data_IF_290509324557
#
_entry.id   IF_290509324557
#
_cell.length_a   1.000
_cell.length_b   1.000
_cell.length_c   1.000
_cell.angle_alpha   90.00
_cell.angle_beta   90.00
_cell.angle_gamma   90.00
#
_symmetry.space_group_name_H-M   'P 1'
#
loop_
_entity.id
_entity.type
_entity.pdbx_description
1 polymer ?
#
# COMPACT_ATOMS: atom_id res chain seq x y z
N UNK A 1 7.69 -19.71 -5.58
CA UNK A 1 6.54 -19.55 -5.97
C UNK A 1 5.71 -18.91 -4.86
N UNK A 2 5.51 -17.34 -5.44
CA UNK A 2 4.75 -16.64 -4.52
C UNK A 2 3.50 -17.81 -4.23
N UNK A 3 2.70 -17.19 -2.73
CA UNK A 3 1.33 -17.96 -2.22
C UNK A 3 0.12 -16.56 -2.55
N UNK A 4 -0.73 -17.69 -3.66
CA UNK A 4 -1.93 -17.12 -3.64
C UNK A 4 -3.17 -17.77 -3.13
N UNK A 5 -3.86 -17.26 -2.29
CA UNK A 5 -4.91 -18.01 -1.49
C UNK A 5 -6.47 -17.15 -1.87
N UNK A 6 -7.24 -18.37 -2.48
CA UNK A 6 -8.63 -17.59 -2.57
C UNK A 6 -8.94 -17.32 -0.92
N UNK A 7 -10.12 -16.87 -0.77
CA UNK A 7 -10.84 -16.28 0.60
C UNK A 7 -11.98 -16.17 0.65
N UNK A 8 -13.25 -16.76 1.03
CA UNK A 8 -14.63 -16.65 0.76
C UNK A 8 -15.11 -16.13 -0.63
N UNK A 9 -14.43 -17.01 -1.21
CA UNK A 9 -14.70 -17.24 -3.17
C UNK A 9 -14.08 -15.61 -3.54
N UNK A 10 -12.98 -14.74 -3.35
CA UNK A 10 -11.88 -13.61 -4.07
C UNK A 10 -10.91 -14.81 -3.90
N UNK A 11 -10.69 -14.62 -5.27
CA UNK A 11 -8.87 -15.02 -5.81
C UNK A 11 -8.59 -13.72 -6.23
N UNK A 12 -7.55 -13.81 -5.71
CA UNK A 12 -6.60 -12.24 -6.03
C UNK A 12 -6.21 -12.34 -7.73
N UNK A 13 -6.64 -11.27 -8.44
CA UNK A 13 -6.22 -11.08 -9.90
C UNK A 13 -5.79 -9.59 -9.76
N UNK A 14 -4.69 -9.82 -11.47
CA UNK A 14 -3.41 -9.46 -11.46
C UNK A 14 -3.41 -9.00 -13.31
N UNK A 15 -2.56 -7.68 -13.61
CA UNK A 15 -2.45 -7.49 -14.92
C UNK A 15 -1.50 -7.82 -15.55
N UNK A 16 -0.83 -7.39 -16.38
CA UNK A 16 0.26 -7.77 -17.32
C UNK A 16 1.67 -7.55 -16.43
N UNK A 17 2.57 -8.21 -16.88
CA UNK A 17 3.79 -7.95 -16.42
C UNK A 17 4.56 -7.84 -14.78
N UNK A 18 3.43 -8.15 -14.61
CA UNK A 18 3.58 -8.41 -12.94
C UNK A 18 4.78 -9.47 -12.09
N UNK A 19 5.31 -9.37 -11.32
CA UNK A 19 6.55 -9.68 -10.68
C UNK A 19 6.10 -10.00 -9.26
N UNK A 20 6.22 -11.02 -9.23
CA UNK A 20 6.05 -11.90 -7.59
C UNK A 20 6.68 -12.72 -7.23
N UNK A 21 7.84 -12.27 -5.96
CA UNK A 21 8.85 -13.18 -5.41
C UNK A 21 8.31 -14.29 -4.79
N UNK A 22 8.98 -15.19 -4.49
CA UNK A 22 8.93 -16.61 -4.32
C UNK A 22 7.95 -16.71 -3.10
N UNK A 23 7.96 -16.04 -1.87
CA UNK A 23 7.56 -16.60 -0.78
C UNK A 23 6.97 -14.62 -0.11
N UNK A 24 6.36 -13.89 -1.86
CA UNK A 24 5.35 -13.23 -1.38
C UNK A 24 3.64 -13.44 -1.09
N UNK A 25 3.09 -12.88 -0.36
CA UNK A 25 1.94 -13.85 0.05
C UNK A 25 0.29 -13.12 -0.76
N UNK A 26 -0.29 -13.41 -1.20
CA UNK A 26 -1.59 -12.54 -2.12
C UNK A 26 -2.65 -13.17 -1.74
N UNK A 27 -3.60 -12.70 -0.61
CA UNK A 27 -5.01 -13.17 -0.47
C UNK A 27 -6.19 -12.44 -0.57
N UNK A 28 -7.15 -13.11 -1.13
CA UNK A 28 -8.59 -13.07 -0.95
C UNK A 28 -8.52 -12.06 -2.09
N UNK A 29 -9.44 -10.84 -1.93
CA UNK A 29 -10.02 -10.33 -2.65
C UNK A 29 -9.32 -8.58 -3.03
N UNK A 30 -7.93 -9.13 -3.65
CA UNK A 30 -6.60 -8.00 -4.27
C UNK A 30 -7.09 -8.06 -5.63
N UNK A 31 -6.75 -7.03 -6.40
CA UNK A 31 -7.29 -6.46 -7.89
C UNK A 31 -5.76 -5.61 -7.85
N UNK A 32 -4.88 -6.19 -8.98
CA UNK A 32 -3.53 -5.40 -9.28
C UNK A 32 -3.65 -4.86 -10.55
N UNK A 33 -3.45 -3.97 -10.95
CA UNK A 33 -2.85 -3.68 -12.89
C UNK A 33 -1.87 -4.10 -13.42
N UNK A 34 -1.33 -3.59 -14.12
CA UNK A 34 -0.08 -3.78 -14.92
C UNK A 34 1.11 -3.37 -14.25
N UNK A 35 2.25 -4.41 -14.69
CA UNK A 35 3.62 -3.89 -14.14
C UNK A 35 3.69 -3.50 -12.30
N UNK A 36 3.10 -4.61 -11.81
CA UNK A 36 2.92 -4.27 -10.37
C UNK A 36 4.37 -5.32 -10.19
N UNK A 37 5.21 -5.09 -8.92
CA UNK A 37 5.51 -6.07 -8.42
C UNK A 37 5.41 -6.12 -6.57
N UNK A 38 5.39 -7.79 -6.29
CA UNK A 38 5.20 -7.87 -4.88
C UNK A 38 6.51 -8.54 -4.41
N UNK A 39 7.14 -7.68 -3.24
CA UNK A 39 8.73 -8.16 -3.51
C UNK A 39 8.91 -9.79 -1.88
N UNK A 40 10.13 -9.74 -1.53
CA UNK A 40 10.41 -10.95 -0.60
C UNK A 40 9.37 -10.66 0.69
N UNK A 41 9.16 -11.84 1.37
CA UNK A 41 8.10 -11.75 2.48
C UNK A 41 7.02 -10.46 2.49
N UNK A 42 7.23 -10.03 1.62
CA UNK A 42 5.63 -9.07 1.45
C UNK A 42 4.14 -9.67 1.85
N UNK A 43 3.02 -9.03 1.98
CA UNK A 43 1.98 -9.94 2.59
C UNK A 43 0.86 -8.66 2.01
N UNK A 44 0.45 -8.92 1.13
CA UNK A 44 -0.89 -8.23 0.83
C UNK A 44 -2.23 -9.52 0.91
N UNK A 45 -2.93 -8.96 2.00
CA UNK A 45 -4.10 -9.40 2.37
C UNK A 45 -5.48 -8.91 2.44
N UNK A 46 -6.23 -9.33 1.17
CA UNK A 46 -7.76 -8.59 1.20
C UNK A 46 -8.70 -9.55 1.46
N UNK A 47 -8.48 -10.49 2.83
CA UNK A 47 -9.24 -11.33 3.53
C UNK A 47 -10.59 -10.71 4.28
N UNK A 48 -10.54 -9.41 4.82
CA UNK A 48 -11.42 -8.74 5.65
C UNK A 48 -12.43 -7.95 4.65
N UNK A 49 -11.83 -6.99 4.06
CA UNK A 49 -11.99 -6.10 2.98
C UNK A 49 -11.37 -6.44 1.56
N UNK A 50 -11.76 -5.62 0.35
CA UNK A 50 -11.11 -5.34 -0.91
C UNK A 50 -9.82 -4.57 -0.59
N UNK A 51 -8.60 -4.94 -1.36
CA UNK A 51 -7.43 -4.13 -1.61
C UNK A 51 -7.96 -4.21 -3.37
N UNK A 52 -7.90 -2.50 -4.11
CA UNK A 52 -7.35 -2.44 -5.41
C UNK A 52 -6.16 -1.49 -5.48
N UNK A 53 -5.64 -2.27 -6.44
CA UNK A 53 -4.09 -1.30 -6.67
C UNK A 53 -4.27 -0.88 -8.21
N UNK A 54 -3.75 0.44 -9.04
CA UNK A 54 -3.31 0.19 -10.08
C UNK A 54 -1.90 0.22 -10.61
N UNK A 55 -1.89 0.88 -11.76
CA UNK A 55 -0.55 -0.21 -12.52
C UNK A 55 0.82 0.24 -11.71
N UNK A 56 1.53 0.08 -12.04
CA UNK A 56 3.09 0.06 -11.73
C UNK A 56 3.20 0.38 -10.21
N UNK A 57 2.33 -0.22 -9.29
CA UNK A 57 2.37 -0.43 -8.00
C UNK A 57 3.72 -1.29 -7.64
N UNK A 58 4.58 -0.92 -6.56
CA UNK A 58 5.80 -1.83 -5.79
C UNK A 58 5.31 -2.15 -4.38
N UNK A 59 5.38 -3.57 -4.01
CA UNK A 59 5.27 -3.08 -2.64
C UNK A 59 6.46 -4.16 -2.13
N UNK A 60 7.26 -4.15 -1.65
CA UNK A 60 8.69 -3.90 -1.35
C UNK A 60 9.12 -5.27 -0.23
N UNK A 61 10.11 -5.25 0.02
CA UNK A 61 10.41 -6.74 0.91
C UNK A 61 9.90 -6.40 2.54
N UNK A 62 9.00 -7.20 2.94
CA UNK A 62 8.03 -7.60 4.39
C UNK A 62 7.15 -6.16 4.45
N UNK A 63 6.84 -5.63 3.52
CA UNK A 63 5.42 -4.54 3.96
C UNK A 63 4.20 -5.09 3.90
N UNK A 64 3.38 -4.51 4.51
CA UNK A 64 2.26 -5.60 4.69
C UNK A 64 0.90 -4.81 4.23
N UNK A 65 0.37 -5.05 3.56
CA UNK A 65 -1.37 -4.74 2.81
C UNK A 65 -1.99 -4.99 3.28
N UNK A 66 -2.85 -4.22 4.18
CA UNK A 66 -4.07 -4.40 4.87
C UNK A 66 -5.75 -3.96 4.58
N UNK A 67 -6.64 -4.04 5.25
CA UNK A 67 -7.65 -3.60 5.44
C UNK A 67 -8.42 -3.92 6.90
N UNK A 68 -9.29 -3.16 7.17
CA UNK A 68 -10.20 -3.27 8.02
C UNK A 68 -11.86 -3.87 7.91
N UNK A 69 -12.37 -4.76 8.72
CA UNK A 69 -13.17 -5.62 7.75
C UNK A 69 -14.48 -4.37 8.52
N UNK A 70 -15.14 -4.65 6.73
CA UNK A 70 -16.29 -3.92 6.63
C UNK A 70 -16.27 -3.03 6.82
N UNK A 71 -15.33 -2.17 7.63
CA UNK A 71 -14.99 -0.31 7.36
C UNK A 71 -14.06 0.24 6.40
N UNK A 72 -12.85 -0.22 6.11
CA UNK A 72 -11.66 0.43 5.46
C UNK A 72 -10.79 -0.29 4.64
N UNK A 73 -11.60 -0.39 3.26
CA UNK A 73 -10.47 -0.54 2.32
C UNK A 73 -9.23 0.25 2.23
N UNK A 74 -8.93 -0.60 1.64
CA UNK A 74 -7.26 -0.17 1.29
C UNK A 74 -7.67 -0.07 -0.59
N UNK A 75 -7.20 1.17 -0.96
CA UNK A 75 -6.61 1.72 -2.78
C UNK A 75 -5.58 2.58 -2.69
N UNK A 76 -5.15 2.05 -4.01
CA UNK A 76 -3.70 2.33 -4.21
C UNK A 76 -3.88 2.70 -5.62
N UNK A 77 -3.09 3.75 -6.24
CA UNK A 77 -3.38 4.52 -7.53
C UNK A 77 -1.90 4.01 -8.08
N UNK A 78 -1.66 4.55 -9.20
CA UNK A 78 -0.75 4.48 -10.18
C UNK A 78 0.73 4.88 -9.76
N UNK A 79 2.03 4.02 -9.99
CA UNK A 79 3.00 4.56 -9.45
C UNK A 79 3.23 4.44 -8.06
N UNK A 80 2.84 4.11 -7.46
CA UNK A 80 3.17 3.90 -6.35
C UNK A 80 4.37 3.20 -5.29
N UNK A 81 4.81 3.72 -4.75
CA UNK A 81 6.40 2.55 -3.99
C UNK A 81 5.76 2.43 -2.73
N UNK A 82 5.80 1.45 -2.10
CA UNK A 82 5.20 0.74 -0.72
C UNK A 82 6.80 0.53 -0.09
N UNK A 83 7.49 1.35 0.49
CA UNK A 83 8.82 0.92 1.33
C UNK A 83 9.02 -0.63 1.82
N UNK A 84 9.91 -1.05 2.33
CA UNK A 84 10.56 -1.96 2.65
C UNK A 84 9.74 -2.18 4.10
N UNK A 85 9.08 -3.35 5.02
CA UNK A 85 8.54 -3.08 6.23
C UNK A 85 7.37 -2.12 6.64
N UNK A 86 6.77 -1.08 5.51
CA UNK A 86 5.95 -0.44 5.53
C UNK A 86 4.74 -1.35 5.55
N UNK A 87 3.56 -0.43 6.55
CA UNK A 87 2.35 -1.29 6.49
C UNK A 87 1.13 0.20 6.24
N UNK A 88 0.73 -0.42 5.26
CA UNK A 88 -0.56 -0.07 4.33
C UNK A 88 -1.92 -0.37 4.94
N UNK A 89 -2.59 0.35 5.75
CA UNK A 89 -3.44 -0.20 6.18
C UNK A 89 -4.77 0.26 6.08
N UNK A 90 -5.88 -0.02 5.42
CA UNK A 90 -7.67 0.79 5.25
C UNK A 90 -7.58 2.06 4.72
N UNK A 91 -6.64 2.42 3.89
CA UNK A 91 -6.52 3.98 3.57
C UNK A 91 -6.79 3.99 1.89
N UNK A 92 -6.54 4.96 1.90
CA UNK A 92 -6.36 5.50 0.16
C UNK A 92 -4.97 5.97 -0.30
N UNK A 93 -4.53 5.68 -1.19
CA UNK A 93 -3.19 6.30 -1.40
C UNK A 93 -3.38 7.08 -2.86
N UNK A 94 -3.20 8.06 -3.98
CA UNK A 94 -3.55 8.33 -4.80
C UNK A 94 -1.98 8.12 -5.65
N UNK A 95 -1.95 8.71 -6.93
CA UNK A 95 -0.78 8.57 -7.81
C UNK A 95 0.42 9.12 -7.42
N UNK A 96 1.43 8.68 -8.10
CA UNK A 96 2.75 8.92 -7.45
C UNK A 96 3.17 9.00 -6.20
N UNK A 97 2.78 8.85 -5.58
CA UNK A 97 3.34 8.48 -4.17
C UNK A 97 4.26 7.33 -3.58
N UNK A 98 5.07 8.13 -2.67
CA UNK A 98 6.25 7.63 -2.03
C UNK A 98 5.68 7.03 -0.51
N UNK A 99 5.66 6.07 -0.02
CA UNK A 99 5.59 5.31 1.31
C UNK A 99 7.10 5.32 1.69
N UNK A 100 7.50 5.47 2.35
CA UNK A 100 8.87 5.36 3.13
C UNK A 100 8.97 4.30 3.76
N UNK A 101 10.11 3.61 3.91
CA UNK A 101 10.50 2.78 4.59
C UNK A 101 9.77 2.02 5.73
N UNK A 102 9.75 1.23 6.73
CA UNK A 102 9.12 1.05 7.93
C UNK A 102 8.06 2.39 8.59
N UNK A 103 6.85 2.65 7.58
CA UNK A 103 6.64 3.83 7.49
C UNK A 103 5.51 3.25 8.49
N UNK A 104 4.04 3.75 8.92
CA UNK A 104 3.20 2.80 9.49
C UNK A 104 1.78 4.15 8.45
N UNK A 105 0.91 3.86 7.79
CA UNK A 105 -0.85 4.27 7.50
C UNK A 105 -1.52 3.73 7.97
N UNK A 106 -2.28 4.50 8.62
CA UNK A 106 -3.34 3.88 9.23
C UNK A 106 -4.85 4.22 8.82
N UNK A 107 -5.54 3.98 9.23
CA UNK A 107 -7.14 3.20 8.34
C UNK A 107 -7.45 4.97 8.35
N UNK A 108 -8.55 4.99 6.87
CA UNK A 108 -9.09 6.15 6.67
C UNK A 108 -8.19 7.18 6.32
N UNK A 109 -6.61 7.12 6.44
CA UNK A 109 -5.98 7.89 5.80
C UNK A 109 -6.01 8.54 4.16
N UNK A 110 -5.98 9.43 4.26
CA UNK A 110 -5.70 10.28 2.27
C UNK A 110 -4.51 10.43 2.08
N UNK A 111 -3.90 9.83 1.29
CA UNK A 111 -2.54 10.30 0.55
C UNK A 111 -2.47 10.73 -0.46
N UNK A 112 -2.42 12.21 -0.69
CA UNK A 112 -2.91 12.91 -2.40
C UNK A 112 -1.40 12.44 -2.77
N UNK A 113 -2.10 12.80 -4.45
CA UNK A 113 -0.80 12.67 -5.30
C UNK A 113 0.01 13.12 -5.14
N UNK A 114 1.74 12.53 -5.57
CA UNK A 114 2.86 13.34 -5.26
C UNK A 114 3.43 13.50 -3.93
N UNK A 115 2.61 13.49 -2.93
CA UNK A 115 3.35 13.10 -1.44
C UNK A 115 4.52 12.00 -1.40
N UNK A 116 4.81 12.13 -0.46
CA UNK A 116 5.80 11.69 0.36
C UNK A 116 5.51 10.89 1.94
N UNK A 117 5.33 10.12 2.29
CA UNK A 117 5.48 9.92 3.43
C UNK A 117 6.90 8.97 4.32
N UNK A 118 7.88 10.08 5.13
CA UNK A 118 9.05 10.11 5.17
C UNK A 118 9.36 8.03 5.36
N UNK A 119 10.44 7.89 6.17
CA UNK A 119 10.89 6.65 7.10
C UNK A 119 10.38 6.38 8.16
N UNK A 120 9.79 5.66 8.77
CA UNK A 120 9.91 5.64 9.91
C UNK A 120 8.75 6.31 10.50
N UNK A 121 7.79 7.19 9.23
CA UNK A 121 6.84 7.74 10.08
C UNK A 121 5.35 6.77 10.72
N UNK A 122 4.28 7.40 11.10
CA UNK A 122 3.26 7.14 11.30
C UNK A 122 1.91 8.31 11.38
N UNK A 123 1.53 7.78 9.98
CA UNK A 123 0.19 8.70 9.58
C UNK A 123 -0.83 7.86 10.77
N UNK A 124 -1.05 8.48 11.41
CA UNK A 124 -2.63 8.56 12.50
C UNK A 124 -3.69 8.53 11.24
N UNK A 125 -4.59 7.65 11.95
CA UNK A 125 -5.73 7.70 11.73
C UNK A 125 -6.58 8.99 10.97
N UNK A 126 -7.58 8.80 9.76
CA UNK A 126 -7.78 9.98 9.41
C UNK A 126 -7.14 11.01 9.09
N UNK A 127 -5.81 10.89 8.86
CA UNK A 127 -4.80 11.90 8.31
C UNK A 127 -4.96 12.32 6.70
N UNK A 128 -5.00 13.50 6.52
CA UNK A 128 -5.06 13.71 5.18
C UNK A 128 -3.47 14.29 5.08
N UNK A 129 -3.06 13.23 4.19
CA UNK A 129 -1.00 13.97 3.99
C UNK A 129 -1.28 14.82 2.39
N UNK A 130 -0.94 16.04 2.26
CA UNK A 130 -0.97 16.78 1.59
C UNK A 130 -0.87 16.76 -0.27
N UNK A 131 -1.11 17.07 -1.13
CA UNK A 131 -0.33 16.75 -2.55
C UNK A 131 0.88 17.45 -2.15
N UNK A 132 2.31 16.46 -2.88
CA UNK A 132 3.21 17.52 -2.87
C UNK A 132 3.86 17.82 -1.98
N UNK A 133 3.73 17.38 -0.46
CA UNK A 133 4.59 17.66 0.38
C UNK A 133 4.93 16.55 1.61
N UNK A 134 6.32 16.43 2.43
CA UNK A 134 6.77 15.86 2.92
C UNK A 134 6.18 15.65 4.48
N UNK A 135 5.94 14.39 4.65
CA UNK A 135 4.88 14.40 6.07
C UNK A 135 6.38 13.23 6.98
N UNK A 136 6.42 13.44 7.84
CA UNK A 136 7.52 13.18 8.69
C UNK A 136 7.05 12.96 10.19
N UNK A 137 7.57 11.78 11.01
CA UNK A 137 7.67 11.79 12.35
C UNK A 137 6.98 10.94 12.81
N UNK A 138 6.51 10.52 14.22
CA UNK A 138 5.82 9.76 15.04
C UNK A 138 4.77 10.97 15.94
N UNK A 139 3.74 11.20 15.75
CA UNK A 139 2.61 11.35 14.90
C UNK A 139 3.41 12.44 13.49
N UNK A 140 2.80 11.78 12.54
CA UNK A 140 3.76 12.32 10.85
C UNK A 140 3.00 13.86 10.81
N UNK A 141 4.06 15.02 10.50
CA UNK A 141 3.53 15.99 10.39
C UNK A 141 4.11 16.49 8.81
N UNK A 142 2.96 17.54 8.60
CA UNK A 142 3.76 18.14 7.25
C UNK A 142 5.08 18.63 7.83
N UNK A 143 6.48 18.72 6.58
CA UNK A 143 7.74 19.29 7.19
C UNK A 143 7.86 20.08 6.12
N UNK A 144 7.81 19.93 4.31
CA UNK A 144 8.16 20.42 3.62
C UNK A 144 7.55 19.99 2.10
N UNK A 145 8.05 20.85 1.13
CA UNK A 145 7.18 20.64 -0.23
C UNK A 145 8.64 19.24 -1.12
N UNK A 146 7.98 18.66 -1.70
CA UNK A 146 8.78 17.63 -2.07
C UNK A 146 9.64 18.50 -3.44
N UNK A 147 10.51 18.54 -3.78
CA UNK A 147 11.85 19.03 -3.96
C UNK A 147 11.78 18.81 -5.90
#
# INVERSE_FOLDING_TARGET
MALFKTVNEKTPSYGGNCFFAENATIIGEVEMGDECSVWFNAVVRGDVHYIKMGNRVNVQDGAVVHCTYKKSPTTIGNNVSIGHNAIVHGCTIHDDVLIGMGSIVMDDCVVESGAIVAAGAVVLQNTKVESGYIYAGVPAKKVKKVP
#
